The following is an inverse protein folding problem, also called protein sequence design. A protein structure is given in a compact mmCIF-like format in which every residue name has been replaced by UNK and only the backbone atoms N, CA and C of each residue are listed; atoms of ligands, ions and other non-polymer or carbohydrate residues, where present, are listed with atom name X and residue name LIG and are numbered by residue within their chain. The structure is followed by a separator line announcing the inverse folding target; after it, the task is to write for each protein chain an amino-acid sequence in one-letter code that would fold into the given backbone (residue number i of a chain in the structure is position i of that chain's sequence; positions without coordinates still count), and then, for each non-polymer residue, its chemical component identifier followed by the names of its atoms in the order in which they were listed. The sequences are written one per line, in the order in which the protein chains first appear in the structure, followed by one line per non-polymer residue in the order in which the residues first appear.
data_IF_049279119445
#
_entry.id   IF_049279119445
#
_cell.length_a   1.000
_cell.length_b   1.000
_cell.length_c   1.000
_cell.angle_alpha   90.00
_cell.angle_beta   90.00
_cell.angle_gamma   90.00
#
_symmetry.space_group_name_H-M   'P 1'
#
loop_
_entity.id
_entity.type
_entity.pdbx_description
1 polymer ?
#
# COMPACT_ATOMS: atom_id res chain seq x y z
N UNK A 1 22.56 10.66 63.88
CA UNK A 1 22.16 9.39 63.92
C UNK A 1 21.06 9.75 62.54
N UNK A 2 21.00 9.84 61.48
CA UNK A 2 20.53 9.66 61.07
C UNK A 2 19.27 11.05 60.53
N UNK A 3 19.10 11.97 59.74
CA UNK A 3 19.29 11.70 57.84
C UNK A 3 18.82 12.90 57.27
N UNK A 4 19.62 13.69 56.25
CA UNK A 4 19.03 14.40 55.85
C UNK A 4 18.09 14.01 54.45
N UNK A 5 17.09 14.59 53.69
CA UNK A 5 16.97 15.24 52.14
C UNK A 5 15.78 15.95 52.39
N UNK A 6 15.54 17.03 51.29
CA UNK A 6 14.93 17.49 51.19
C UNK A 6 15.20 17.69 49.25
N UNK A 7 13.88 17.31 48.60
CA UNK A 7 14.29 17.86 47.22
C UNK A 7 12.82 17.64 46.03
N UNK A 8 12.37 18.93 45.98
CA UNK A 8 10.82 18.88 45.05
C UNK A 8 12.20 18.73 43.49
N UNK A 9 11.57 18.07 42.51
CA UNK A 9 11.70 18.11 41.29
C UNK A 9 10.93 18.99 40.46
N UNK A 10 10.90 19.81 39.76
CA UNK A 10 10.00 20.30 38.51
C UNK A 10 10.14 19.89 37.24
N UNK A 11 8.81 19.99 36.49
CA UNK A 11 8.42 20.00 35.05
C UNK A 11 9.65 20.52 34.14
N UNK A 12 10.17 19.40 33.43
CA UNK A 12 11.05 20.15 32.39
C UNK A 12 10.34 19.86 30.97
N UNK A 13 10.22 21.30 30.23
CA UNK A 13 9.20 21.13 29.04
C UNK A 13 10.07 20.68 27.90
N UNK A 14 9.78 20.26 26.56
CA UNK A 14 10.39 20.48 25.42
C UNK A 14 10.80 21.51 24.88
N UNK A 15 12.06 21.78 24.11
CA UNK A 15 12.44 22.81 23.44
C UNK A 15 12.11 22.81 21.88
N UNK A 16 11.28 24.42 21.87
CA UNK A 16 11.25 24.57 20.29
C UNK A 16 12.74 25.08 19.94
N UNK A 17 13.27 23.92 18.53
CA UNK A 17 14.50 24.59 18.00
C UNK A 17 13.62 25.13 16.98
N UNK A 18 14.04 26.79 17.05
CA UNK A 18 14.01 26.88 15.43
C UNK A 18 15.28 27.16 14.75
N UNK A 19 15.03 26.17 13.31
CA UNK A 19 16.27 26.32 12.54
C UNK A 19 15.87 27.56 11.43
N UNK A 20 17.34 28.26 11.55
CA UNK A 20 17.08 29.21 10.36
C UNK A 20 17.91 28.87 9.22
N UNK A 21 17.15 29.48 7.92
CA UNK A 21 17.73 28.99 6.61
C UNK A 21 18.87 29.28 6.12
N UNK A 22 19.68 28.85 6.40
CA UNK A 22 20.95 29.30 5.42
C UNK A 22 21.01 28.56 3.92
N UNK A 23 21.01 29.46 3.19
CA UNK A 23 21.14 28.69 1.55
C UNK A 23 22.44 28.76 1.41
N UNK A 24 23.54 27.53 0.81
CA UNK A 24 24.64 27.90 0.17
C UNK A 24 24.90 27.85 -1.05
N UNK A 25 25.14 29.00 -1.68
CA UNK A 25 25.31 29.16 -3.14
C UNK A 25 26.16 28.18 -3.94
N UNK A 26 25.34 28.02 -5.37
CA UNK A 26 25.89 26.97 -6.49
C UNK A 26 27.43 27.39 -6.67
N UNK A 27 28.35 26.94 -6.62
CA UNK A 27 29.64 26.83 -7.42
C UNK A 27 29.69 25.75 -8.58
N UNK A 28 30.20 26.38 -9.81
CA UNK A 28 29.79 25.14 -10.97
C UNK A 28 31.67 25.56 -11.05
N UNK A 29 31.52 24.16 -11.59
CA UNK A 29 32.83 23.37 -11.96
C UNK A 29 32.60 21.89 -12.81
N UNK A 30 32.86 22.23 -14.20
CA UNK A 30 33.24 21.68 -14.64
C UNK A 30 34.92 21.18 -15.16
N UNK A 31 35.37 20.12 -15.68
CA UNK A 31 35.46 19.07 -16.54
C UNK A 31 36.26 18.18 -15.71
N UNK A 32 36.03 16.73 -16.33
CA UNK A 32 36.42 16.26 -17.33
C UNK A 32 35.89 14.69 -17.62
N UNK A 33 36.05 14.30 -19.35
CA UNK A 33 35.56 13.05 -19.88
C UNK A 33 36.53 11.73 -19.56
N UNK A 34 36.14 10.74 -18.83
CA UNK A 34 37.06 9.65 -19.06
C UNK A 34 36.49 8.26 -19.89
N UNK A 35 37.23 8.19 -20.53
CA UNK A 35 36.63 7.10 -22.17
C UNK A 35 36.80 5.36 -21.35
N UNK A 36 35.68 4.80 -21.31
CA UNK A 36 35.95 3.46 -20.64
C UNK A 36 36.86 2.20 -22.12
N UNK A 37 37.82 1.56 -21.43
CA UNK A 37 38.53 0.68 -22.17
C UNK A 37 37.53 -0.47 -22.92
N UNK A 38 37.90 -1.13 -23.62
CA UNK A 38 36.86 -2.07 -24.66
C UNK A 38 37.60 -3.53 -24.88
N UNK A 39 37.04 -4.48 -23.27
CA UNK A 39 37.51 -5.60 -23.11
C UNK A 39 35.72 -6.47 -22.58
N UNK A 40 35.98 -7.84 -23.39
CA UNK A 40 35.25 -8.79 -22.86
C UNK A 40 33.88 -8.56 -23.27
N UNK A 41 33.38 -8.91 -24.56
CA UNK A 41 32.15 -9.69 -25.17
C UNK A 41 31.94 -11.16 -24.73
N UNK A 42 31.39 -11.58 -23.82
CA UNK A 42 30.83 -13.30 -23.12
C UNK A 42 29.71 -13.26 -24.71
N UNK A 43 29.42 -14.80 -25.05
CA UNK A 43 28.77 -14.98 -26.31
C UNK A 43 26.99 -14.66 -25.52
N UNK A 44 26.26 -14.77 -26.29
CA UNK A 44 24.86 -15.07 -26.03
C UNK A 44 24.48 -16.06 -25.52
N UNK A 45 23.49 -16.84 -25.00
CA UNK A 45 23.17 -18.47 -24.77
C UNK A 45 21.80 -18.39 -25.90
N UNK A 46 22.17 -19.21 -26.57
CA UNK A 46 21.16 -20.35 -27.75
C UNK A 46 19.79 -20.45 -26.92
N UNK A 47 18.74 -20.05 -27.51
CA UNK A 47 17.41 -20.48 -27.24
C UNK A 47 17.06 -22.23 -27.91
N UNK A 48 16.25 -22.94 -27.50
CA UNK A 48 15.98 -24.44 -28.03
C UNK A 48 14.66 -23.88 -28.94
N UNK A 49 14.02 -24.35 -30.34
CA UNK A 49 13.33 -24.36 -30.97
C UNK A 49 12.03 -25.26 -30.24
N UNK A 50 11.36 -24.91 -30.76
CA UNK A 50 9.82 -25.53 -30.51
C UNK A 50 9.49 -26.96 -30.83
N UNK A 51 9.57 -28.11 -30.98
CA UNK A 51 9.04 -29.26 -31.54
C UNK A 51 7.74 -29.01 -32.00
N UNK A 52 7.01 -29.70 -33.15
CA UNK A 52 5.72 -29.26 -33.92
C UNK A 52 4.70 -30.25 -33.17
N UNK A 53 3.23 -29.83 -34.05
CA UNK A 53 2.34 -30.29 -34.33
C UNK A 53 2.03 -31.90 -34.58
N UNK A 54 1.24 -32.71 -33.66
CA UNK A 54 1.30 -34.19 -33.67
C UNK A 54 0.12 -34.58 -33.33
N UNK A 55 -1.18 -34.25 -34.00
CA UNK A 55 -2.43 -34.78 -34.17
C UNK A 55 -2.26 -36.50 -33.86
N UNK A 56 -3.07 -37.31 -33.13
CA UNK A 56 -3.35 -38.51 -33.36
C UNK A 56 -4.72 -38.97 -32.14
N UNK A 57 -6.03 -38.93 -32.52
CA UNK A 57 -7.26 -40.07 -31.65
C UNK A 57 -6.68 -41.37 -31.79
N UNK A 58 -6.93 -42.25 -31.12
CA UNK A 58 -7.75 -42.82 -31.68
C UNK A 58 -8.98 -43.34 -29.79
N UNK A 59 -10.39 -43.84 -30.69
CA UNK A 59 -11.41 -44.00 -30.12
C UNK A 59 -10.70 -45.27 -28.96
N UNK A 60 -11.51 -46.30 -28.04
CA UNK A 60 -12.21 -47.01 -27.40
C UNK A 60 -13.19 -46.71 -26.61
N UNK A 61 -14.40 -47.73 -26.42
CA UNK A 61 -15.81 -47.62 -25.47
C UNK A 61 -15.35 -48.20 -24.27
N UNK A 62 -16.07 -47.91 -23.58
CA UNK A 62 -16.53 -49.32 -22.56
C UNK A 62 -18.31 -48.47 -21.84
N UNK A 63 -19.06 -49.60 -21.59
CA UNK A 63 -19.96 -49.17 -20.95
C UNK A 63 -20.14 -49.30 -19.34
N UNK A 64 -20.90 -49.06 -19.02
CA UNK A 64 -21.81 -48.51 -17.98
C UNK A 64 -21.25 -48.47 -16.63
N UNK A 65 -22.36 -48.40 -15.33
CA UNK A 65 -23.81 -48.18 -15.47
C UNK A 65 -24.37 -47.06 -14.61
N UNK A 66 -25.70 -46.95 -14.84
CA UNK A 66 -26.15 -46.11 -13.80
C UNK A 66 -26.38 -46.45 -12.12
N UNK A 67 -26.64 -45.12 -11.47
CA UNK A 67 -26.56 -45.33 -9.67
C UNK A 67 -27.72 -45.28 -9.36
N UNK A 68 -28.02 -46.06 -8.10
CA UNK A 68 -29.45 -46.82 -7.52
C UNK A 68 -29.94 -45.37 -7.06
N UNK A 69 -31.14 -45.19 -6.94
CA UNK A 69 -32.31 -43.97 -6.21
C UNK A 69 -31.82 -44.45 -5.03
N UNK A 70 -31.19 -43.68 -3.74
CA UNK A 70 -32.02 -43.72 -2.61
C UNK A 70 -32.24 -42.51 -1.63
N UNK A 71 -33.71 -42.34 -1.88
CA UNK A 71 -34.37 -41.38 -0.91
C UNK A 71 -34.00 -41.22 0.24
N UNK A 72 -33.58 -40.44 1.00
CA UNK A 72 -33.09 -40.13 2.30
C UNK A 72 -33.57 -39.01 2.72
N UNK A 73 -34.88 -38.91 3.71
CA UNK A 73 -35.34 -37.48 4.46
C UNK A 73 -34.35 -35.90 4.75
N UNK A 74 -35.03 -35.24 4.27
CA UNK A 74 -34.27 -33.51 4.66
C UNK A 74 -35.03 -33.34 5.90
N UNK A 75 -33.99 -33.39 6.71
CA UNK A 75 -34.51 -32.73 7.80
C UNK A 75 -34.72 -31.33 7.70
N UNK A 76 -35.80 -30.00 7.59
CA UNK A 76 -35.54 -28.56 7.53
C UNK A 76 -34.46 -28.15 8.10
N UNK A 77 -33.95 -27.24 7.40
CA UNK A 77 -32.59 -26.86 7.95
C UNK A 77 -33.11 -25.64 8.25
N UNK A 78 -33.37 -24.88 9.27
CA UNK A 78 -33.19 -23.27 9.69
C UNK A 78 -32.39 -22.23 9.12
N UNK A 79 -32.77 -21.90 8.29
CA UNK A 79 -32.55 -20.90 7.18
C UNK A 79 -31.67 -19.90 8.27
N UNK A 80 -30.53 -20.45 8.52
CA UNK A 80 -29.57 -19.09 9.38
C UNK A 80 -29.37 -18.43 8.46
N UNK A 81 -29.85 -17.36 8.05
CA UNK A 81 -29.60 -16.03 7.25
C UNK A 81 -27.83 -15.81 7.59
N UNK A 82 -26.98 -16.21 6.84
CA UNK A 82 -25.83 -15.91 6.99
C UNK A 82 -25.56 -14.07 6.72
N UNK A 83 -25.72 -13.60 7.76
CA UNK A 83 -25.45 -11.78 7.30
C UNK A 83 -23.84 -11.83 6.49
N UNK A 84 -24.49 -11.24 5.71
CA UNK A 84 -22.95 -11.41 4.51
C UNK A 84 -21.90 -10.98 5.60
N UNK A 85 -20.97 -11.98 5.58
CA UNK A 85 -20.48 -11.58 6.48
C UNK A 85 -19.53 -10.25 6.37
N UNK A 86 -19.16 -9.47 6.85
CA UNK A 86 -18.53 -8.18 7.14
C UNK A 86 -17.13 -8.73 7.11
N UNK A 87 -16.33 -7.53 5.94
CA UNK A 87 -14.75 -7.78 5.89
C UNK A 87 -14.30 -6.79 6.39
N UNK A 88 -13.46 -7.20 7.73
CA UNK A 88 -12.86 -6.21 8.69
C UNK A 88 -11.22 -6.76 8.35
N UNK A 89 -10.70 -4.86 8.72
CA UNK A 89 -9.22 -5.14 8.81
C UNK A 89 -8.68 -4.90 10.38
N UNK A 90 -7.65 -5.05 10.91
CA UNK A 90 -6.92 -4.64 11.84
C UNK A 90 -5.89 -4.51 11.62
N UNK A 91 -5.34 -3.91 12.84
CA UNK A 91 -3.59 -3.30 13.00
C UNK A 91 -2.79 -4.62 13.36
N UNK A 92 -3.59 -5.77 14.02
CA UNK A 92 -2.70 -6.50 14.60
C UNK A 92 -3.05 -8.17 13.86
N UNK A 93 -3.77 -8.11 13.56
CA UNK A 93 -4.85 -9.65 12.89
C UNK A 93 -5.00 -9.51 11.99
N UNK A 94 -4.59 -7.99 11.04
CA UNK A 94 -4.60 -8.15 9.48
C UNK A 94 -6.35 -7.96 8.78
N UNK A 95 -6.36 -8.47 7.85
CA UNK A 95 -7.60 -9.01 7.35
C UNK A 95 -8.41 -10.23 8.03
N UNK A 96 -9.49 -9.94 8.10
CA UNK A 96 -10.24 -11.10 9.04
C UNK A 96 -10.76 -12.32 8.24
N UNK A 97 -10.82 -12.71 6.44
CA UNK A 97 -10.96 -13.92 6.06
C UNK A 97 -10.22 -13.28 4.50
N UNK A 98 -10.03 -14.60 3.97
CA UNK A 98 -9.45 -14.39 2.39
C UNK A 98 -7.84 -13.02 2.50
N UNK A 99 -7.03 -13.51 3.30
CA UNK A 99 -5.32 -13.04 2.92
C UNK A 99 -5.34 -13.28 2.21
N UNK A 100 -5.17 -13.76 0.96
CA UNK A 100 -5.04 -14.12 -0.39
C UNK A 100 -5.62 -13.27 -1.14
N UNK A 101 -6.67 -12.56 -0.85
CA UNK A 101 -7.19 -11.48 -1.99
C UNK A 101 -6.39 -10.12 -1.53
N UNK A 102 -5.55 -10.22 -0.48
CA UNK A 102 -4.46 -8.81 -0.60
C UNK A 102 -3.28 -9.31 -1.34
N UNK A 103 -3.07 -10.41 -2.01
CA UNK A 103 -1.28 -11.11 -2.37
C UNK A 103 -2.04 -10.63 -3.90
N UNK A 104 -3.13 -11.19 -4.31
CA UNK A 104 -3.86 -10.95 -5.59
C UNK A 104 -3.93 -9.71 -5.89
N UNK A 105 -4.35 -8.47 -5.04
CA UNK A 105 -5.01 -7.10 -5.40
C UNK A 105 -3.64 -6.56 -5.18
N UNK A 106 -2.63 -7.03 -4.64
CA UNK A 106 -1.31 -5.81 -4.89
C UNK A 106 -0.81 -6.56 -6.54
N UNK A 107 -0.43 -7.96 -6.86
CA UNK A 107 0.04 -8.44 -7.85
C UNK A 107 -0.63 -7.70 -9.27
N UNK A 108 -2.19 -8.27 -8.77
CA UNK A 108 -3.16 -7.21 -10.20
C UNK A 108 -2.83 -5.84 -10.65
N UNK A 109 -2.46 -5.11 -8.93
CA UNK A 109 -2.15 -3.46 -9.37
C UNK A 109 -0.60 -3.65 -10.07
N UNK A 110 -0.12 -3.80 -9.71
CA UNK A 110 1.73 -3.86 -10.01
C UNK A 110 1.22 -4.27 -11.79
N UNK A 111 0.77 -4.95 -12.05
CA UNK A 111 1.18 -6.01 -13.33
C UNK A 111 -0.07 -4.47 -14.20
N UNK A 112 -0.92 -4.08 -13.92
CA UNK A 112 -1.65 -3.01 -14.61
C UNK A 112 -0.56 -1.46 -14.52
N UNK A 113 -0.14 -1.30 -13.27
CA UNK A 113 0.56 -0.31 -13.32
C UNK A 113 1.74 -0.15 -14.26
N UNK A 114 2.33 -1.26 -14.01
CA UNK A 114 3.45 -1.45 -14.92
C UNK A 114 3.53 -1.40 -16.61
N UNK A 115 2.55 -2.14 -16.60
CA UNK A 115 1.67 -2.17 -18.29
C UNK A 115 1.62 -0.80 -18.66
N UNK A 116 1.13 0.30 -17.98
CA UNK A 116 0.58 1.50 -18.23
C UNK A 116 1.77 2.48 -18.46
N UNK A 117 2.59 2.42 -17.81
CA UNK A 117 4.27 2.75 -17.47
C UNK A 117 4.92 2.55 -18.90
N UNK A 118 5.06 1.09 -19.29
CA UNK A 118 5.63 0.48 -20.54
C UNK A 118 4.82 1.67 -21.70
N UNK A 119 4.08 1.99 -21.62
CA UNK A 119 2.69 2.40 -22.59
C UNK A 119 3.72 4.08 -22.79
N UNK A 120 4.34 4.90 -22.12
CA UNK A 120 4.68 6.04 -21.91
C UNK A 120 5.90 6.70 -22.72
N UNK A 121 5.51 7.35 -23.26
CA UNK A 121 6.26 8.27 -24.49
C UNK A 121 7.86 9.05 -23.23
N UNK A 122 8.96 8.92 -24.56
CA UNK A 122 10.47 9.23 -23.49
C UNK A 122 9.94 10.81 -23.07
N UNK A 123 8.99 12.20 -23.43
CA UNK A 123 8.44 13.25 -22.47
C UNK A 123 7.54 12.85 -21.40
N UNK A 124 6.89 11.44 -21.40
CA UNK A 124 6.05 11.71 -20.59
C UNK A 124 6.71 11.30 -19.04
N UNK A 125 7.93 10.87 -19.27
CA UNK A 125 8.65 10.15 -17.85
C UNK A 125 8.64 11.38 -16.93
N UNK A 126 9.29 12.82 -17.93
CA UNK A 126 9.69 13.48 -17.30
C UNK A 126 8.14 15.10 -17.00
N UNK A 127 7.23 14.14 -17.17
CA UNK A 127 6.13 15.39 -16.96
C UNK A 127 5.91 15.74 -15.79
N UNK A 128 5.39 16.48 -14.77
CA UNK A 128 5.15 16.76 -13.53
C UNK A 128 3.75 15.93 -13.15
N UNK A 129 3.69 15.50 -11.96
CA UNK A 129 3.01 14.54 -10.78
C UNK A 129 2.41 15.65 -10.01
N UNK A 130 0.88 15.43 -9.35
CA UNK A 130 0.30 15.60 -8.15
C UNK A 130 1.23 15.95 -7.04
N UNK A 131 2.40 15.37 -7.14
CA UNK A 131 3.55 15.33 -6.04
C UNK A 131 4.29 16.29 -7.16
N UNK A 132 4.74 18.01 -6.42
CA UNK A 132 4.92 19.01 -7.12
C UNK A 132 6.51 18.71 -7.87
N UNK A 133 6.74 17.93 -6.55
CA UNK A 133 8.64 17.95 -6.29
C UNK A 133 9.14 16.72 -7.04
N UNK A 134 8.16 16.14 -7.71
CA UNK A 134 8.54 14.45 -8.41
C UNK A 134 7.69 14.67 -10.07
N UNK A 135 8.90 14.14 -10.95
CA UNK A 135 8.34 13.97 -11.94
C UNK A 135 7.91 12.54 -12.40
N UNK A 136 7.27 12.04 -13.28
CA UNK A 136 6.62 10.76 -13.43
C UNK A 136 7.36 9.58 -13.05
N UNK A 137 8.75 9.51 -13.28
CA UNK A 137 10.20 8.48 -13.50
C UNK A 137 10.39 8.56 -12.17
N UNK A 138 10.35 9.93 -11.15
CA UNK A 138 10.51 10.26 -9.54
C UNK A 138 9.71 9.58 -9.24
N UNK A 139 8.20 9.47 -9.52
CA UNK A 139 7.06 8.49 -8.75
C UNK A 139 7.51 7.28 -9.20
N UNK A 140 7.50 6.41 -9.79
CA UNK A 140 8.25 5.34 -10.52
C UNK A 140 9.12 4.57 -9.98
N UNK A 141 10.67 5.22 -9.55
CA UNK A 141 11.90 5.11 -8.71
C UNK A 141 11.02 5.08 -7.43
N UNK A 142 10.47 5.39 -7.24
CA UNK A 142 9.97 6.22 -5.72
C UNK A 142 8.85 4.28 -4.89
N UNK A 143 8.20 3.75 -6.08
CA UNK A 143 7.63 2.84 -6.03
C UNK A 143 8.58 1.34 -6.44
N UNK A 144 9.42 1.57 -6.73
CA UNK A 144 10.67 0.47 -6.46
C UNK A 144 10.87 0.50 -5.53
N UNK A 145 11.56 1.51 -5.50
CA UNK A 145 12.57 2.05 -3.46
C UNK A 145 11.25 1.01 -2.58
N UNK A 146 9.74 1.28 -2.62
CA UNK A 146 9.22 0.63 -1.56
C UNK A 146 8.50 -0.44 -2.05
N UNK A 147 8.62 -1.01 -3.40
CA UNK A 147 8.88 -2.41 -3.53
C UNK A 147 9.95 -3.75 -2.77
N UNK A 148 11.28 -3.01 -3.02
CA UNK A 148 12.32 -2.90 -2.39
C UNK A 148 12.34 -3.80 -1.14
N UNK A 149 11.83 -2.17 -0.30
CA UNK A 149 11.60 -2.25 1.25
C UNK A 149 10.64 -3.31 1.36
N UNK A 150 9.46 -3.47 1.28
CA UNK A 150 8.18 -4.27 1.21
C UNK A 150 8.69 -6.12 1.15
N UNK A 151 9.98 -6.64 -0.26
CA UNK A 151 9.95 -7.41 -0.03
C UNK A 151 11.37 -7.57 1.34
N UNK A 152 11.74 -6.85 1.35
CA UNK A 152 13.12 -6.68 2.92
C UNK A 152 12.50 -7.12 3.83
N UNK A 153 11.39 -6.30 4.17
CA UNK A 153 10.53 -6.53 5.04
C UNK A 153 9.54 -8.35 5.29
N UNK A 154 9.05 -8.28 4.35
CA UNK A 154 8.75 -9.83 3.61
C UNK A 154 9.14 -11.26 4.42
N UNK A 155 10.50 -10.90 3.88
CA UNK A 155 12.10 -11.82 3.65
C UNK A 155 12.63 -12.05 5.27
N UNK A 156 12.48 -10.80 5.85
CA UNK A 156 13.37 -10.74 7.34
C UNK A 156 14.59 -10.15 6.96
N UNK A 157 14.86 -9.74 5.89
CA UNK A 157 16.00 -8.98 5.57
C UNK A 157 16.03 -7.48 5.41
N UNK A 158 15.47 -6.94 6.31
CA UNK A 158 15.25 -5.37 6.36
C UNK A 158 16.63 -4.85 6.97
N UNK A 159 17.19 -5.68 7.94
CA UNK A 159 18.47 -5.24 8.58
C UNK A 159 19.34 -5.30 7.72
N UNK A 160 19.48 -5.95 6.68
CA UNK A 160 20.92 -6.35 5.54
C UNK A 160 20.67 -5.72 4.51
N UNK A 161 19.32 -5.02 4.32
CA UNK A 161 19.17 -3.96 3.06
C UNK A 161 19.70 -2.63 3.15
N UNK A 162 19.44 -1.77 2.06
CA UNK A 162 19.88 -0.29 2.34
C UNK A 162 18.93 0.14 3.28
N UNK A 163 18.02 0.16 3.45
CA UNK A 163 16.74 0.40 4.28
C UNK A 163 17.45 -0.14 6.12
N UNK A 164 17.97 -0.77 6.22
CA UNK A 164 18.19 -1.33 7.56
C UNK A 164 19.08 0.01 8.35
N UNK A 165 19.30 1.11 7.66
CA UNK A 165 20.46 1.97 8.31
C UNK A 165 19.30 2.94 8.53
N UNK A 166 18.17 3.09 8.13
CA UNK A 166 17.24 4.14 8.49
C UNK A 166 16.20 4.15 9.50
N UNK A 167 17.20 5.06 10.33
CA UNK A 167 16.37 5.17 12.03
C UNK A 167 15.01 5.94 11.69
N UNK A 168 13.61 5.25 11.99
CA UNK A 168 12.74 5.95 12.26
C UNK A 168 11.94 6.47 11.15
N UNK A 169 11.55 5.80 9.91
CA UNK A 169 10.73 6.43 9.12
C UNK A 169 9.90 8.04 9.18
N UNK A 170 10.39 8.79 8.98
CA UNK A 170 9.32 10.05 8.59
C UNK A 170 9.18 10.11 7.38
N UNK A 171 7.65 10.37 7.00
CA UNK A 171 7.19 10.25 5.81
C UNK A 171 7.32 11.27 5.18
N UNK A 172 7.96 12.38 5.47
CA UNK A 172 8.16 13.75 4.92
C UNK A 172 9.24 13.80 4.19
N UNK A 173 10.36 12.84 4.84
CA UNK A 173 12.23 13.39 4.58
C UNK A 173 12.64 11.67 3.69
N UNK A 174 11.68 10.83 4.41
CA UNK A 174 12.64 9.64 4.29
C UNK A 174 12.35 9.04 2.53
N UNK A 175 11.14 9.19 1.93
CA UNK A 175 11.07 8.76 0.68
C UNK A 175 11.73 9.77 -0.23
N UNK A 176 12.30 11.19 -0.01
CA UNK A 176 13.47 11.17 -0.87
C UNK A 176 14.93 11.22 -0.66
N UNK A 177 14.97 10.69 0.24
CA UNK A 177 16.47 10.06 0.71
C UNK A 177 16.41 8.62 -0.57
N UNK A 178 15.81 7.56 -0.23
CA UNK A 178 15.38 6.88 -1.18
C UNK A 178 15.51 6.92 -2.54
N UNK A 179 14.78 7.86 -3.03
CA UNK A 179 14.94 8.23 -4.29
C UNK A 179 16.12 9.02 -4.38
N UNK A 180 16.74 9.58 -3.76
CA UNK A 180 18.28 10.44 -4.22
C UNK A 180 19.29 8.53 -4.08
N UNK A 181 19.10 7.79 -3.09
CA UNK A 181 19.83 6.67 -3.61
C UNK A 181 19.46 5.96 -4.81
N UNK A 182 18.50 5.74 -4.97
CA UNK A 182 18.25 5.31 -6.83
C UNK A 182 18.23 6.09 -7.81
N UNK A 183 19.04 7.39 -7.79
CA UNK A 183 19.64 8.39 -8.81
C UNK A 183 20.11 7.69 -9.93
N UNK A 184 19.39 8.21 -11.01
CA UNK A 184 19.91 7.52 -12.32
C UNK A 184 19.47 6.25 -12.86
N UNK A 185 18.76 5.49 -12.23
CA UNK A 185 18.16 4.21 -12.80
C UNK A 185 17.10 4.81 -14.38
N UNK A 186 17.47 4.41 -15.64
CA UNK A 186 16.69 4.63 -16.75
C UNK A 186 15.07 4.44 -16.37
N UNK A 187 14.35 4.84 -16.89
CA UNK A 187 13.01 4.40 -17.35
C UNK A 187 12.97 2.97 -17.35
N UNK A 188 13.25 2.32 -18.41
CA UNK A 188 13.53 0.85 -18.64
C UNK A 188 13.72 0.05 -17.45
N UNK A 189 15.23 0.47 -16.97
CA UNK A 189 15.46 -0.23 -16.11
C UNK A 189 14.78 -0.16 -14.37
N UNK A 190 13.41 1.32 -14.18
CA UNK A 190 12.52 1.08 -13.03
C UNK A 190 11.93 0.12 -13.97
N UNK A 191 10.76 -0.02 -14.88
CA UNK A 191 10.01 -1.22 -15.36
C UNK A 191 10.63 -2.28 -14.37
N UNK A 192 11.41 -2.71 -15.45
CA UNK A 192 12.54 -4.07 -15.21
C UNK A 192 12.50 -4.59 -13.41
N UNK A 193 13.10 -3.39 -12.86
CA UNK A 193 12.99 -3.31 -11.45
C UNK A 193 11.56 -3.84 -10.81
N UNK A 194 10.88 -3.02 -10.86
CA UNK A 194 9.22 -3.05 -10.52
C UNK A 194 8.54 -4.64 -10.82
N UNK A 195 9.02 -4.69 -12.21
CA UNK A 195 8.39 -6.42 -12.96
C UNK A 195 8.95 -7.35 -12.00
N UNK A 196 10.10 -7.11 -11.38
CA UNK A 196 11.76 -8.30 -11.29
C UNK A 196 10.91 -8.29 -9.68
N UNK A 197 10.46 -7.60 -8.99
CA UNK A 197 10.05 -7.26 -7.59
C UNK A 197 8.63 -7.72 -7.17
N UNK A 198 7.60 -7.55 -7.98
CA UNK A 198 6.47 -7.72 -8.43
C UNK A 198 6.09 -9.28 -7.96
N UNK A 199 7.32 -10.08 -8.92
CA UNK A 199 7.06 -11.40 -8.34
C UNK A 199 7.39 -11.75 -7.51
N UNK A 200 8.58 -11.05 -6.53
CA UNK A 200 9.28 -11.15 -5.26
C UNK A 200 8.17 -10.74 -4.62
N UNK A 201 7.69 -10.16 -4.73
CA UNK A 201 6.11 -9.64 -3.36
C UNK A 201 5.61 -10.61 -3.52
N UNK A 202 4.85 -11.43 -4.42
CA UNK A 202 4.01 -12.51 -4.75
C UNK A 202 4.40 -13.70 -4.17
N UNK A 203 5.33 -14.06 -4.57
CA UNK A 203 6.01 -15.41 -3.80
C UNK A 203 6.29 -15.18 -2.21
N UNK A 204 6.64 -14.05 -1.82
CA UNK A 204 7.23 -13.90 -0.46
C UNK A 204 5.33 -13.79 0.38
N UNK A 205 4.55 -13.12 -0.22
CA UNK A 205 3.59 -13.07 0.44
C UNK A 205 2.50 -14.83 0.44
N UNK A 206 2.74 -15.15 -1.02
CA UNK A 206 1.94 -16.48 -1.36
C UNK A 206 3.08 -17.76 0.33
N UNK A 207 4.18 -16.83 0.61
CA UNK A 207 5.04 -17.60 1.90
C UNK A 207 4.49 -17.36 3.17
N UNK A 208 3.23 -16.72 3.43
CA UNK A 208 2.90 -16.34 4.61
C UNK A 208 1.50 -16.18 4.68
N UNK A 209 0.75 -16.50 3.72
CA UNK A 209 -0.63 -16.39 3.46
C UNK A 209 -1.34 -17.24 5.31
N UNK A 210 -0.67 -18.43 5.18
CA UNK A 210 -1.14 -19.49 6.62
C UNK A 210 -0.46 -19.15 7.60
N UNK A 211 0.52 -18.03 7.82
CA UNK A 211 1.38 -17.33 8.53
C UNK A 211 0.33 -15.85 9.40
N UNK A 212 -0.02 -16.26 10.76
CA UNK A 212 -0.13 -14.96 11.35
C UNK A 212 1.05 -14.17 11.97
N UNK A 213 2.00 -14.28 11.10
CA UNK A 213 3.18 -13.23 10.81
C UNK A 213 3.44 -12.10 10.99
N UNK A 214 3.24 -11.29 11.80
CA UNK A 214 4.08 -9.78 11.69
C UNK A 214 5.53 -9.61 11.79
N UNK A 215 5.19 -8.31 10.77
CA UNK A 215 6.61 -7.47 9.95
C UNK A 215 6.62 -5.93 11.24
N UNK A 216 7.76 -5.37 11.14
CA UNK A 216 8.17 -4.59 11.57
C UNK A 216 7.42 -3.42 10.36
N UNK A 217 6.64 -2.14 11.12
CA UNK A 217 5.70 -0.75 10.42
C UNK A 217 6.87 -0.11 10.23
N UNK A 218 6.67 0.68 9.65
CA UNK A 218 7.02 1.88 9.27
C UNK A 218 6.84 2.91 10.11
N UNK A 219 5.76 3.07 10.67
CA UNK A 219 5.17 4.25 11.57
C UNK A 219 5.41 3.35 12.88
N UNK A 220 6.64 2.44 13.37
CA UNK A 220 6.67 1.58 14.30
C UNK A 220 6.20 0.57 14.56
N UNK A 221 6.62 0.14 15.59
CA UNK A 221 5.69 -1.51 15.76
C UNK A 221 5.73 -2.37 14.88
N UNK A 222 4.96 -3.25 15.47
CA UNK A 222 4.66 -4.89 14.44
C UNK A 222 3.32 -4.68 13.86
N UNK A 223 3.32 -5.06 12.65
CA UNK A 223 1.65 -4.72 11.94
C UNK A 223 1.91 -6.52 10.91
N UNK A 224 0.45 -6.82 11.14
CA UNK A 224 0.17 -7.91 10.48
C UNK A 224 0.76 -7.98 9.25
N UNK A 225 1.24 -9.02 8.19
CA UNK A 225 1.67 -8.78 6.94
C UNK A 225 0.89 -8.40 6.31
N UNK A 226 -0.52 -8.80 6.34
CA UNK A 226 -1.12 -8.46 5.64
C UNK A 226 -1.82 -6.66 5.40
N UNK A 227 -1.54 -6.05 6.88
CA UNK A 227 -1.68 -4.51 6.61
C UNK A 227 -0.71 -4.01 6.35
N UNK A 228 0.72 -4.48 6.34
CA UNK A 228 1.70 -3.97 5.52
C UNK A 228 1.65 -3.98 3.97
N UNK A 229 1.17 -4.99 3.87
CA UNK A 229 0.65 -5.08 2.29
C UNK A 229 -0.55 -4.50 1.49
N UNK A 230 -1.16 -3.91 2.47
CA UNK A 230 -2.43 -2.93 1.80
C UNK A 230 -1.75 -1.96 2.49
N UNK A 231 -0.63 -1.55 3.13
CA UNK A 231 -0.09 -0.11 2.80
C UNK A 231 0.50 0.14 1.85
N UNK A 232 1.32 -0.43 1.06
CA UNK A 232 1.93 -0.50 -0.39
C UNK A 232 1.10 -0.48 -1.27
N UNK A 233 -0.10 -1.69 -0.95
CA UNK A 233 -1.02 -1.47 -2.40
C UNK A 233 -1.99 0.29 -2.37
N UNK A 234 -2.18 1.16 -0.81
CA UNK A 234 -2.91 1.90 -0.87
C UNK A 234 -1.69 3.36 -1.37
N UNK A 235 -0.18 3.17 -0.73
CA UNK A 235 0.50 3.92 -1.36
C UNK A 235 0.96 3.98 -3.08
N UNK A 236 0.83 2.47 -3.96
CA UNK A 236 0.76 2.18 -5.19
C UNK A 236 -0.32 3.14 -5.96
N UNK A 237 -1.54 2.98 -5.53
CA UNK A 237 -2.81 3.23 -5.45
C UNK A 237 -2.52 5.22 -5.89
N UNK A 238 -2.76 5.58 -4.53
CA UNK A 238 -2.33 6.88 -4.41
C UNK A 238 -1.22 7.65 -5.45
N UNK A 239 -0.24 7.28 -5.85
CA UNK A 239 0.79 7.72 -6.60
C UNK A 239 0.48 7.31 -7.89
N UNK A 240 -0.22 6.27 -8.72
CA UNK A 240 -0.90 6.16 -9.79
C UNK A 240 -1.61 7.41 -9.78
N UNK A 241 -2.34 7.82 -9.11
CA UNK A 241 -3.22 8.85 -8.97
C UNK A 241 -2.53 10.49 -9.31
N UNK A 242 -1.43 10.11 -8.52
CA UNK A 242 -0.21 11.57 -9.08
C UNK A 242 -0.29 11.59 -9.98
N UNK A 243 0.26 10.31 -11.21
CA UNK A 243 0.79 10.34 -12.52
C UNK A 243 -0.66 10.41 -13.43
N UNK A 244 -1.82 10.53 -13.13
CA UNK A 244 -3.07 10.43 -13.72
C UNK A 244 -3.37 11.47 -14.88
N UNK A 245 -2.67 12.53 -14.95
CA UNK A 245 -2.64 13.33 -16.17
C UNK A 245 -1.75 12.62 -17.01
N UNK A 246 -0.60 11.70 -16.80
CA UNK A 246 -0.10 11.14 -17.84
C UNK A 246 -0.10 9.99 -17.96
N UNK A 247 -0.62 8.90 -17.43
CA UNK A 247 -1.20 7.66 -17.47
C UNK A 247 -2.14 7.37 -18.35
N UNK A 248 -3.39 8.01 -18.69
CA UNK A 248 -4.15 8.25 -19.52
C UNK A 248 -5.24 7.89 -18.84
N UNK A 249 -6.91 7.48 -19.03
CA UNK A 249 -7.95 7.30 -17.98
C UNK A 249 -7.49 5.84 -18.11
N UNK A 250 -7.01 4.91 -17.40
CA UNK A 250 -6.85 3.44 -17.16
C UNK A 250 -8.49 3.21 -16.87
N UNK A 251 -8.35 1.63 -16.85
CA UNK A 251 -9.42 0.94 -16.57
C UNK A 251 -10.10 1.08 -15.25
N UNK A 252 -11.49 1.35 -14.81
CA UNK A 252 -11.39 1.30 -13.57
C UNK A 252 -10.93 0.03 -12.66
N UNK A 253 -10.59 0.31 -11.31
CA UNK A 253 -10.05 -1.02 -10.68
C UNK A 253 -11.34 -1.47 -10.62
N UNK A 254 -10.43 -2.77 -10.06
CA UNK A 254 -11.44 -4.30 -9.42
C UNK A 254 -12.25 -3.98 -8.11
N UNK A 255 -13.54 -3.92 -8.05
CA UNK A 255 -14.06 -4.26 -6.56
C UNK A 255 -13.74 -4.66 -5.27
N UNK A 256 -12.74 -5.52 -5.71
CA UNK A 256 -11.61 -6.08 -4.48
C UNK A 256 -10.37 -5.11 -4.06
N UNK A 257 -9.60 -4.75 -5.48
CA UNK A 257 -8.92 -3.33 -5.12
C UNK A 257 -9.39 -2.37 -4.30
N UNK A 258 -10.64 -1.92 -4.71
CA UNK A 258 -11.24 -0.33 -4.22
C UNK A 258 -11.65 -0.60 -2.58
N UNK A 259 -12.51 -2.05 -2.05
CA UNK A 259 -12.59 -2.62 -1.08
C UNK A 259 -11.21 -2.51 0.00
N UNK A 260 -10.23 -2.33 -0.24
CA UNK A 260 -8.96 -3.11 0.08
C UNK A 260 -8.32 -1.43 0.17
N UNK A 261 -7.98 -0.86 -0.42
CA UNK A 261 -7.46 0.35 -0.26
C UNK A 261 -8.68 1.14 0.73
N UNK A 262 -9.70 0.96 0.35
CA UNK A 262 -11.18 2.23 1.18
C UNK A 262 -10.54 1.40 2.89
N UNK A 263 -10.60 0.34 2.96
CA UNK A 263 -10.10 -0.51 4.57
C UNK A 263 -8.84 -0.12 4.84
N UNK A 264 -8.20 -0.07 3.95
CA UNK A 264 -6.37 0.18 4.91
C UNK A 264 -6.88 1.73 4.89
N UNK A 265 -6.97 2.89 4.09
CA UNK A 265 -7.21 4.21 3.74
C UNK A 265 -7.89 4.82 4.97
N UNK A 266 -8.96 4.12 5.35
CA UNK A 266 -9.58 4.67 6.58
C UNK A 266 -9.07 4.37 8.19
N UNK A 267 -8.02 2.93 8.02
CA UNK A 267 -7.84 2.24 8.83
C UNK A 267 -6.90 2.88 9.58
N UNK A 268 -5.70 3.51 8.67
CA UNK A 268 -4.29 4.63 8.24
C UNK A 268 -4.47 5.94 9.41
N UNK A 269 -5.67 6.62 8.35
CA UNK A 269 -6.58 7.65 9.26
C UNK A 269 -6.71 6.95 10.47
N UNK A 270 -7.59 6.63 11.04
CA UNK A 270 -8.31 6.32 12.06
C UNK A 270 -6.73 6.29 13.11
N UNK A 271 -6.00 5.38 12.54
CA UNK A 271 -4.50 4.96 13.80
C UNK A 271 -4.01 6.12 14.06
N UNK A 272 -3.72 7.02 13.09
CA UNK A 272 -2.84 8.02 13.58
C UNK A 272 -3.58 8.71 14.55
N UNK A 273 -5.33 9.18 14.15
CA UNK A 273 -6.33 10.13 15.20
C UNK A 273 -6.21 9.23 16.56
N UNK A 274 -5.76 7.77 16.80
CA UNK A 274 -6.05 7.30 17.91
C UNK A 274 -4.72 7.57 18.39
N UNK A 275 -3.68 7.82 17.92
CA UNK A 275 -2.16 7.83 18.57
C UNK A 275 -2.17 9.42 19.23
N UNK A 276 -3.30 10.14 18.89
CA UNK A 276 -3.65 11.33 20.02
C UNK A 276 -4.49 11.61 20.41
N UNK A 277 -5.56 10.54 20.58
CA UNK A 277 -6.43 10.54 21.94
C UNK A 277 -7.05 9.44 21.94
N UNK A 278 -7.87 9.63 22.05
CA UNK A 278 -9.63 8.39 21.20
C UNK A 278 -9.47 7.69 20.25
N UNK A 279 -9.98 6.46 19.93
CA UNK A 279 -10.32 6.14 19.12
C UNK A 279 -11.54 6.62 18.08
N UNK A 280 -11.87 7.41 17.31
CA UNK A 280 -12.80 7.46 16.76
C UNK A 280 -14.01 6.50 15.92
N UNK A 281 -15.18 6.36 17.40
CA UNK A 281 -16.41 5.27 16.50
C UNK A 281 -17.22 5.86 15.73
N UNK A 282 -16.85 5.86 14.25
CA UNK A 282 -17.60 6.78 12.71
C UNK A 282 -17.64 5.66 11.77
N UNK A 283 -19.26 5.93 11.28
CA UNK A 283 -19.47 5.37 10.24
C UNK A 283 -18.94 6.06 9.19
N UNK A 284 -18.66 6.06 8.12
CA UNK A 284 -18.28 6.55 6.86
C UNK A 284 -18.69 6.03 5.83
N UNK A 285 -19.70 6.93 5.12
CA UNK A 285 -20.16 6.43 3.48
C UNK A 285 -19.38 6.58 2.72
N UNK A 286 -18.37 5.71 1.85
CA UNK A 286 -17.80 6.05 0.63
C UNK A 286 -18.78 6.14 -0.55
N UNK A 287 -19.44 6.60 -1.12
CA UNK A 287 -20.52 6.52 -2.46
C UNK A 287 -19.41 6.23 -3.63
N UNK A 288 -19.75 5.11 -4.12
CA UNK A 288 -19.16 4.64 -5.02
C UNK A 288 -18.16 3.46 -4.73
N UNK A 289 -17.92 3.09 -3.68
CA UNK A 289 -17.17 2.38 -3.30
C UNK A 289 -17.60 0.83 -3.42
N UNK A 290 -17.13 -0.28 -3.69
CA UNK A 290 -17.63 -1.72 -3.61
C UNK A 290 -18.98 -1.86 -2.29
N UNK A 291 -18.67 -1.25 -1.23
CA UNK A 291 -19.44 -1.39 0.16
C UNK A 291 -19.96 -0.35 0.21
N UNK A 292 -20.38 0.51 0.16
CA UNK A 292 -20.83 2.01 0.26
C UNK A 292 -20.50 2.42 1.73
N UNK A 293 -20.69 1.53 3.22
CA UNK A 293 -20.82 1.86 4.41
C UNK A 293 -19.49 1.09 5.10
N UNK A 294 -18.88 2.05 5.57
CA UNK A 294 -17.55 1.49 6.75
C UNK A 294 -17.99 1.96 8.32
N UNK A 295 -17.24 1.14 9.06
CA UNK A 295 -17.10 1.22 10.04
C UNK A 295 -15.70 1.69 10.95
N UNK A 296 -15.44 2.27 11.52
CA UNK A 296 -14.38 2.37 12.50
C UNK A 296 -14.73 2.32 14.22
N UNK A 297 -13.63 1.61 14.46
CA UNK A 297 -14.19 1.16 16.09
C UNK A 297 -12.96 0.57 16.41
N UNK A 298 -12.46 0.35 17.56
CA UNK A 298 -11.79 -0.28 18.45
C UNK A 298 -11.14 0.66 19.56
N UNK A 299 -9.82 -0.11 20.49
CA UNK A 299 -9.51 1.20 21.30
C UNK A 299 -7.97 1.34 20.82
N UNK A 300 -7.43 2.21 20.93
CA UNK A 300 -6.13 2.81 21.29
C UNK A 300 -4.77 1.22 20.71
N UNK A 301 -4.34 1.99 19.54
CA UNK A 301 -3.65 0.60 19.00
C UNK A 301 -3.86 -0.75 18.91
N UNK A 302 -5.41 -0.77 18.23
CA UNK A 302 -6.01 -1.86 17.81
C UNK A 302 -7.02 -1.29 17.04
N UNK A 303 -7.05 -0.41 16.33
CA UNK A 303 -7.98 0.34 15.28
C UNK A 303 -8.57 -1.01 14.04
N UNK A 304 -10.08 -0.56 13.99
CA UNK A 304 -10.47 -1.83 13.19
C UNK A 304 -11.67 -1.08 12.05
N UNK A 305 -11.28 -1.51 11.23
CA UNK A 305 -11.99 -0.85 9.83
C UNK A 305 -13.16 -2.18 9.36
N UNK A 306 -14.32 -2.13 9.03
CA UNK A 306 -15.41 -3.42 9.05
C UNK A 306 -15.92 -2.54 7.62
N UNK A 307 -16.10 -3.26 6.71
CA UNK A 307 -16.86 -2.63 5.45
C UNK A 307 -18.08 -3.64 5.81
N UNK A 308 -19.34 -2.38 4.89
CA UNK A 308 -21.21 -2.96 5.15
C UNK A 308 -21.75 -2.65 6.44
N UNK A 309 -21.12 -1.91 6.85
CA UNK A 309 -22.09 -0.73 8.27
C UNK A 309 -23.35 -1.07 7.72
N UNK A 310 -24.27 -0.91 8.87
CA UNK A 310 -25.67 -0.66 8.66
C UNK A 310 -25.89 0.82 9.88
N UNK A 311 -24.99 0.68 10.34
CA UNK A 311 -25.17 2.80 11.15
C UNK A 311 -25.76 3.35 10.20
N UNK A 312 -26.32 4.81 10.57
CA UNK A 312 -26.60 5.84 10.07
C UNK A 312 -24.96 6.44 9.85
N UNK A 313 -24.42 7.07 8.95
CA UNK A 313 -23.19 7.72 8.22
C UNK A 313 -23.05 8.66 9.37
N UNK A 314 -21.86 9.13 9.79
CA UNK A 314 -21.17 10.60 10.65
C UNK A 314 -20.77 11.29 8.90
N UNK A 315 -20.68 10.60 8.26
CA UNK A 315 -20.03 11.57 7.35
C UNK A 315 -20.17 10.71 6.27
N UNK A 316 -20.23 11.47 4.64
CA UNK A 316 -20.59 10.95 3.63
C UNK A 316 -20.26 11.61 2.10
N UNK A 317 -19.18 11.12 1.35
CA UNK A 317 -18.49 11.40 0.21
C UNK A 317 -18.42 10.63 -0.62
N UNK A 318 -18.05 11.25 -1.88
CA UNK A 318 -17.21 10.15 -2.88
C UNK A 318 -16.11 9.76 -2.50
N UNK A 319 -15.72 8.08 -2.89
CA UNK A 319 -15.00 7.23 -2.31
C UNK A 319 -13.69 7.83 -2.82
N UNK A 320 -13.07 7.93 -3.81
CA UNK A 320 -11.44 8.75 -4.25
C UNK A 320 -11.46 10.24 -3.62
N UNK A 321 -12.35 10.84 -3.76
CA UNK A 321 -12.12 12.34 -2.83
C UNK A 321 -11.93 12.25 -1.40
N UNK A 322 -12.82 11.23 -1.07
CA UNK A 322 -12.46 10.93 0.76
C UNK A 322 -11.04 10.65 1.05
N UNK A 323 -10.84 9.02 0.22
CA UNK A 323 -9.37 8.75 0.50
C UNK A 323 -8.35 9.54 0.11
N UNK A 324 -8.51 10.35 -1.08
CA UNK A 324 -7.66 11.20 -1.21
C UNK A 324 -7.40 12.47 -0.38
N UNK A 325 -8.40 13.14 -0.02
CA UNK A 325 -8.39 14.07 1.56
C UNK A 325 -7.54 13.39 2.35
N UNK A 326 -8.45 12.29 3.13
CA UNK A 326 -7.60 12.05 4.22
C UNK A 326 -5.82 11.48 4.25
N UNK A 327 -5.58 11.37 2.71
CA UNK A 327 -3.93 11.23 2.62
C UNK A 327 -3.29 12.63 2.37
N UNK A 328 -3.86 13.80 2.32
CA UNK A 328 -3.32 14.97 1.95
C UNK A 328 -3.55 15.37 0.68
N UNK A 329 -4.49 14.71 -0.17
CA UNK A 329 -4.57 15.15 -1.65
C UNK A 329 -5.31 15.97 -1.88
N UNK A 330 -5.85 17.22 -2.62
CA UNK A 330 -6.71 17.41 -3.18
C UNK A 330 -7.36 18.64 -1.78
N UNK A 331 -8.64 18.88 -2.04
CA UNK A 331 -9.57 19.59 -0.80
C UNK A 331 -9.68 19.12 0.73
N UNK A 332 -9.82 20.01 0.88
CA UNK A 332 -9.58 18.92 3.08
C UNK A 332 -11.07 18.33 3.28
N UNK A 333 -10.91 17.56 4.34
CA UNK A 333 -12.07 16.50 4.10
C UNK A 333 -12.85 17.32 4.60
N UNK A 334 -13.43 18.11 5.35
CA UNK A 334 -15.15 18.94 5.84
C UNK A 334 -15.29 19.42 4.03
N UNK A 335 -14.60 19.94 3.50
CA UNK A 335 -14.53 20.63 2.20
C UNK A 335 -15.20 19.13 1.28
N UNK A 336 -14.77 17.86 1.04
CA UNK A 336 -15.36 16.97 0.42
C UNK A 336 -16.19 16.57 1.31
N UNK A 337 -17.21 16.10 2.31
CA UNK A 337 -17.75 15.78 2.86
C UNK A 337 -19.04 16.92 3.39
N UNK A 338 -18.44 17.79 2.91
CA UNK A 338 -19.49 19.00 3.41
C UNK A 338 -20.38 19.58 4.77
N UNK A 339 -19.88 18.89 5.77
CA UNK A 339 -20.04 19.17 7.39
C UNK A 339 -18.36 19.12 8.00
N UNK A 340 -18.53 19.58 9.28
CA UNK A 340 -17.51 19.76 9.82
C UNK A 340 -18.12 19.34 11.49
N UNK A 341 -17.42 18.08 11.46
CA UNK A 341 -17.85 17.53 13.36
C UNK A 341 -16.11 16.68 13.63
N UNK A 342 -16.55 16.20 14.77
CA UNK A 342 -15.29 15.46 15.77
C UNK A 342 -14.42 14.27 14.51
N UNK A 343 -15.79 13.79 13.60
CA UNK A 343 -14.58 12.48 12.92
C UNK A 343 -14.30 12.80 12.15
N UNK A 344 -14.61 14.21 11.23
CA UNK A 344 -14.03 14.86 9.87
C UNK A 344 -12.74 15.32 10.55
N UNK A 345 -12.31 15.78 11.78
CA UNK A 345 -11.40 16.58 12.31
C UNK A 345 -10.79 15.24 12.79
N UNK A 346 -10.96 14.24 13.68
CA UNK A 346 -10.03 12.89 13.72
C UNK A 346 -9.44 12.54 12.44
N UNK A 347 -10.20 11.97 11.38
CA UNK A 347 -9.52 11.55 10.07
C UNK A 347 -8.67 12.41 9.05
N UNK A 348 -8.66 13.89 9.92
CA UNK A 348 -8.02 14.58 9.30
C UNK A 348 -6.44 14.53 9.51
N UNK A 349 -6.34 14.27 10.20
CA UNK A 349 -5.26 14.00 11.28
C UNK A 349 -3.63 13.27 10.84
N UNK A 350 -4.15 12.28 9.89
CA UNK A 350 -3.16 11.95 8.82
C UNK A 350 -2.72 13.32 8.10
N UNK A 351 -2.94 13.97 7.85
CA UNK A 351 -2.21 14.85 6.54
C UNK A 351 -1.61 16.00 7.35
N UNK A 352 -1.89 16.10 8.66
CA UNK A 352 -0.63 16.92 9.56
C UNK A 352 0.85 15.57 9.50
N UNK A 353 0.78 14.74 9.37
CA UNK A 353 2.26 14.17 9.10
C UNK A 353 2.38 13.68 7.85
N UNK A 354 1.67 13.67 7.00
CA UNK A 354 2.01 13.93 5.45
C UNK A 354 2.38 14.83 4.71
N UNK A 355 2.69 16.29 5.27
CA UNK A 355 3.48 17.57 4.94
C UNK A 355 4.63 17.75 5.08
#
# INVERSE_FOLDING_TARGET
MNREAPGLIPAGGFPVISVIVAHPRRSTTHPTAVTPDRANQAPAPRFPRPPGKGTLFPHAGHTRPSPPTTTTRTPEGELVSAEPSRLTLTERSGLSRDPEAVREALYTHRIRLTGRLAELSPADWTAPTRCTEWTVHEVARHLVDVAEFHVACLTGRLAHSRFGRLREFDPTSTPGEWLRDSAGRSPEQTIDALVTLTEAEHDSLGRLIDASATVTSPLGGRWHWSVLALHILWDAWMHERDMSATLRAGRPQSAAIQRLVALYGLLVSASVAARSGEVPQVTVRLVGSPDDMYEISGPRGDVRVTAGATSSPHLSGRFEAVLESVAGRGPRLAEVVGVSNPAVEHLSRLTAIMK
#
